data_IF_848104442042
#
_entry.id   IF_848104442042
#
_cell.length_a   1.000
_cell.length_b   1.000
_cell.length_c   1.000
_cell.angle_alpha   90.00
_cell.angle_beta   90.00
_cell.angle_gamma   90.00
#
_symmetry.space_group_name_H-M   'P 1'
#
loop_
_entity.id
_entity.type
_entity.pdbx_description
1 polymer ?
#
# COMPACT_ATOMS: atom_id res chain seq x y z
N UNK A 1 29.90 53.22 76.71
CA UNK A 1 29.43 52.53 78.02
C UNK A 1 28.86 50.94 78.56
N UNK A 2 29.59 50.35 79.16
CA UNK A 2 30.80 49.56 78.64
C UNK A 2 31.30 47.95 78.92
N UNK A 3 32.29 47.48 78.42
CA UNK A 3 32.68 46.33 79.21
C UNK A 3 32.15 44.91 79.43
N UNK A 4 32.77 43.74 78.82
CA UNK A 4 34.01 43.20 78.99
C UNK A 4 34.14 41.70 78.70
N UNK A 5 35.60 41.87 78.29
CA UNK A 5 35.67 40.03 78.63
C UNK A 5 35.59 38.96 77.71
N UNK A 6 36.24 38.25 77.26
CA UNK A 6 37.38 37.32 77.38
C UNK A 6 36.78 35.93 77.32
N UNK A 7 38.30 34.94 77.58
CA UNK A 7 38.22 33.62 76.48
C UNK A 7 37.93 32.52 76.91
N UNK A 8 38.33 31.73 75.78
CA UNK A 8 38.49 30.26 76.59
C UNK A 8 37.83 29.32 74.83
N UNK A 9 38.65 28.26 74.51
CA UNK A 9 39.69 27.23 74.80
C UNK A 9 39.99 26.84 73.54
N UNK A 10 41.30 26.55 72.60
CA UNK A 10 41.77 25.47 71.78
C UNK A 10 41.40 24.49 72.31
N UNK A 11 40.95 23.70 71.27
CA UNK A 11 41.44 21.82 71.28
C UNK A 11 41.15 21.72 69.68
N UNK A 12 41.96 21.50 69.29
CA UNK A 12 42.19 20.98 67.82
C UNK A 12 42.03 19.61 67.51
N UNK A 13 41.09 18.87 66.53
CA UNK A 13 41.01 17.67 66.71
C UNK A 13 40.91 17.53 65.08
N UNK A 14 42.06 17.31 64.30
CA UNK A 14 42.09 16.46 62.87
C UNK A 14 40.84 15.52 62.62
N UNK A 15 40.26 15.81 61.80
CA UNK A 15 39.33 14.80 61.47
C UNK A 15 38.74 14.89 59.39
N UNK A 16 40.07 14.07 58.85
CA UNK A 16 39.49 13.95 57.37
C UNK A 16 38.58 12.96 57.09
N UNK A 17 38.16 12.75 55.82
CA UNK A 17 37.39 11.86 55.14
C UNK A 17 35.76 11.55 55.49
N UNK A 18 35.22 12.10 54.45
CA UNK A 18 34.81 11.52 53.47
C UNK A 18 33.20 11.70 52.37
N UNK A 19 33.86 12.27 51.50
CA UNK A 19 33.24 12.72 50.09
C UNK A 19 32.49 11.28 49.82
N UNK A 20 31.15 11.49 49.79
CA UNK A 20 30.66 10.04 49.07
C UNK A 20 29.65 9.91 48.18
N UNK A 21 30.71 9.83 46.98
CA UNK A 21 30.49 9.81 45.86
C UNK A 21 29.63 8.62 45.63
N UNK A 22 27.79 9.44 45.80
CA UNK A 22 26.68 8.16 44.66
C UNK A 22 27.07 8.15 43.36
N UNK A 23 27.79 6.98 43.20
CA UNK A 23 27.38 6.78 41.49
C UNK A 23 26.36 5.99 41.37
N UNK A 24 25.22 6.61 40.70
CA UNK A 24 24.20 6.70 40.73
C UNK A 24 24.23 6.11 39.20
N UNK A 25 24.16 4.40 39.21
CA UNK A 25 24.14 3.39 38.31
C UNK A 25 23.09 3.52 37.13
N UNK A 26 22.77 4.26 36.60
CA UNK A 26 21.30 4.46 35.80
C UNK A 26 21.68 2.87 35.29
N UNK A 27 20.77 2.16 35.40
CA UNK A 27 20.70 0.31 33.94
C UNK A 27 20.36 0.83 33.07
N UNK A 28 21.71 0.41 32.06
CA UNK A 28 21.53 0.50 30.72
C UNK A 28 20.85 -0.02 30.55
N UNK A 29 19.62 0.65 29.43
CA UNK A 29 18.53 0.75 28.95
C UNK A 29 18.94 -0.18 27.82
N UNK A 30 19.24 -1.92 27.56
CA UNK A 30 19.94 -2.69 26.20
C UNK A 30 19.18 -1.71 24.98
N UNK A 31 19.71 -0.85 24.25
CA UNK A 31 19.21 -0.49 22.96
C UNK A 31 18.92 -2.18 22.25
N UNK A 32 17.62 -2.58 22.28
CA UNK A 32 17.19 -3.63 21.40
C UNK A 32 17.80 -3.04 20.08
N UNK A 33 18.87 -3.30 19.63
CA UNK A 33 18.90 -3.03 17.98
C UNK A 33 17.93 -4.07 17.37
N UNK A 34 16.45 -3.32 16.98
CA UNK A 34 15.64 -4.26 15.92
C UNK A 34 16.26 -4.74 15.08
N UNK A 35 16.60 -6.06 14.41
CA UNK A 35 17.43 -6.59 13.79
C UNK A 35 16.36 -5.94 12.61
N UNK A 36 16.82 -5.74 11.20
CA UNK A 36 16.16 -5.27 9.95
C UNK A 36 15.23 -6.68 9.89
N UNK A 37 13.98 -6.55 9.56
CA UNK A 37 13.05 -7.28 9.25
C UNK A 37 13.58 -8.08 8.21
N UNK A 38 13.60 -9.43 8.49
CA UNK A 38 13.60 -10.39 6.94
C UNK A 38 12.44 -9.99 5.98
N UNK A 39 12.89 -9.63 4.50
CA UNK A 39 12.22 -9.76 3.71
C UNK A 39 12.26 -11.36 2.81
N UNK A 40 10.74 -11.45 2.20
CA UNK A 40 10.60 -12.51 1.28
C UNK A 40 9.71 -12.02 0.34
N UNK A 41 10.38 -12.24 -1.14
CA UNK A 41 9.23 -12.40 -2.02
C UNK A 41 8.93 -13.66 -3.03
N UNK A 42 7.36 -14.11 -2.97
CA UNK A 42 7.33 -15.55 -3.65
C UNK A 42 6.54 -14.85 -5.37
N UNK A 43 6.76 -13.52 -5.56
CA UNK A 43 6.69 -13.59 -6.87
C UNK A 43 7.74 -13.61 -8.41
N UNK A 44 7.91 -13.86 -9.49
CA UNK A 44 8.64 -14.14 -10.25
C UNK A 44 8.72 -12.46 -10.55
N UNK A 45 8.12 -11.81 -10.96
CA UNK A 45 8.44 -10.50 -11.35
C UNK A 45 9.37 -9.95 -10.64
N UNK A 46 9.45 -9.66 -9.47
CA UNK A 46 9.79 -9.03 -7.90
C UNK A 46 10.85 -9.10 -7.48
N UNK A 47 11.95 -8.21 -7.19
CA UNK A 47 12.50 -9.08 -6.36
C UNK A 47 12.70 -7.90 -5.09
N UNK A 48 13.20 -8.95 -3.48
CA UNK A 48 13.19 -8.14 -2.61
C UNK A 48 14.24 -7.78 -1.58
N UNK A 49 14.97 -6.52 -1.19
CA UNK A 49 16.24 -6.47 -0.52
C UNK A 49 16.20 -5.81 0.92
N UNK A 50 16.74 -6.64 1.57
CA UNK A 50 17.05 -5.60 3.19
C UNK A 50 17.79 -4.68 3.10
N UNK A 51 18.00 -3.20 2.70
CA UNK A 51 18.60 -1.79 2.57
C UNK A 51 18.41 -0.87 3.45
N UNK A 52 19.36 -0.02 3.81
CA UNK A 52 19.14 0.95 4.41
C UNK A 52 19.23 2.03 3.28
N UNK A 53 19.48 2.05 2.11
CA UNK A 53 20.16 3.22 1.48
C UNK A 53 18.86 2.84 0.42
N UNK A 54 18.69 3.98 0.15
CA UNK A 54 17.76 4.01 -1.10
C UNK A 54 18.54 4.95 -2.21
N UNK A 55 18.18 4.45 -3.65
CA UNK A 55 18.98 4.52 -4.71
C UNK A 55 18.52 6.06 -4.97
N UNK A 56 19.04 6.88 -5.59
CA UNK A 56 18.95 8.09 -6.48
C UNK A 56 17.91 7.74 -7.79
N UNK A 57 17.43 8.48 -8.36
CA UNK A 57 16.23 8.04 -9.66
C UNK A 57 17.26 8.17 -10.69
N UNK A 58 17.40 7.38 -11.47
CA UNK A 58 18.14 7.75 -13.21
C UNK A 58 16.88 8.35 -13.72
N UNK A 59 17.52 8.93 -14.90
CA UNK A 59 16.14 9.54 -15.96
C UNK A 59 16.79 10.99 -15.17
N UNK A 60 15.81 12.24 -15.88
CA UNK A 60 15.64 13.33 -15.91
C UNK A 60 14.45 14.02 -14.93
N UNK A 61 14.24 14.68 -14.57
CA UNK A 61 13.04 15.51 -14.04
C UNK A 61 11.27 15.26 -14.68
N UNK A 62 11.22 15.70 -15.78
CA UNK A 62 10.88 15.73 -16.80
C UNK A 62 9.77 14.19 -17.48
N UNK A 63 11.08 12.65 -16.96
CA UNK A 63 10.69 11.78 -17.14
C UNK A 63 9.17 11.03 -16.42
N UNK A 64 8.83 12.08 -15.66
CA UNK A 64 8.38 11.85 -14.42
C UNK A 64 6.76 12.67 -14.46
N UNK A 65 6.90 13.80 -15.39
CA UNK A 65 6.20 15.01 -15.30
C UNK A 65 4.68 14.76 -16.37
N UNK A 66 4.32 13.61 -17.14
CA UNK A 66 3.75 13.24 -17.96
C UNK A 66 2.34 13.12 -17.50
N UNK A 67 2.52 12.67 -15.79
CA UNK A 67 1.32 11.51 -15.33
C UNK A 67 0.92 12.16 -13.93
N UNK A 68 0.88 13.40 -13.87
CA UNK A 68 0.60 14.65 -12.62
C UNK A 68 -0.76 12.96 -11.44
N UNK A 69 -1.74 12.63 -12.31
CA UNK A 69 -2.56 11.92 -11.81
C UNK A 69 -2.47 10.50 -10.83
N UNK A 70 -1.09 9.99 -11.46
CA UNK A 70 -0.35 8.93 -10.59
C UNK A 70 0.42 9.90 -9.54
N UNK A 71 0.95 10.95 -8.98
CA UNK A 71 1.74 11.62 -8.36
C UNK A 71 0.59 11.46 -7.05
N UNK A 72 1.72 11.44 -5.78
CA UNK A 72 0.48 11.53 -5.02
C UNK A 72 1.55 13.12 -4.71
N UNK A 73 1.02 14.28 -3.89
CA UNK A 73 2.22 14.95 -2.53
C UNK A 73 2.50 14.23 -1.47
N UNK A 74 4.09 14.25 -1.41
CA UNK A 74 4.30 13.65 -0.30
C UNK A 74 4.32 14.21 0.99
N UNK A 75 3.50 13.44 2.00
CA UNK A 75 3.02 14.33 3.24
C UNK A 75 4.17 13.47 4.60
N UNK A 76 4.13 11.73 4.45
CA UNK A 76 5.00 11.66 5.48
C UNK A 76 6.66 11.87 5.19
N UNK A 77 7.55 11.59 6.39
CA UNK A 77 8.85 11.49 6.28
C UNK A 77 9.34 10.96 5.23
N UNK A 78 8.92 9.30 5.64
CA UNK A 78 9.38 8.63 4.54
C UNK A 78 9.23 8.67 2.95
N UNK A 79 8.32 9.58 2.19
CA UNK A 79 8.11 9.56 1.03
C UNK A 79 8.33 10.70 0.59
N UNK A 80 8.63 11.95 2.01
CA UNK A 80 9.81 12.82 1.57
C UNK A 80 10.86 12.19 1.17
N UNK A 81 11.63 11.35 1.93
CA UNK A 81 12.97 10.86 1.42
C UNK A 81 12.82 10.02 0.27
N UNK A 82 11.89 9.69 -0.27
CA UNK A 82 11.33 8.95 -1.35
C UNK A 82 11.84 9.70 -2.94
N UNK A 83 11.38 11.26 -2.42
CA UNK A 83 10.51 12.49 -3.51
C UNK A 83 12.41 13.32 -3.08
N UNK A 84 12.82 13.37 -2.51
CA UNK A 84 14.56 13.92 -2.33
C UNK A 84 15.46 12.96 -2.96
N UNK A 85 14.78 12.03 -3.40
CA UNK A 85 15.93 10.99 -4.03
C UNK A 85 15.31 11.19 -5.63
N UNK A 86 14.56 11.97 -5.81
CA UNK A 86 13.91 12.15 -7.93
C UNK A 86 13.23 11.42 -7.60
N UNK A 87 12.29 10.69 -7.17
CA UNK A 87 11.28 10.04 -7.85
C UNK A 87 10.42 10.30 -7.51
N UNK A 88 9.58 9.66 -8.44
CA UNK A 88 7.91 10.34 -8.28
C UNK A 88 6.80 8.91 -7.62
N UNK A 89 6.74 9.78 -6.38
CA UNK A 89 5.64 9.23 -5.68
C UNK A 89 4.34 8.45 -5.82
N UNK A 90 3.90 7.28 -5.98
CA UNK A 90 2.25 7.06 -6.41
C UNK A 90 1.82 6.59 -4.96
N UNK A 91 2.42 6.24 -4.11
CA UNK A 91 1.64 6.02 -3.04
C UNK A 91 2.55 5.72 -1.91
N UNK A 92 1.49 6.30 0.03
CA UNK A 92 1.81 6.26 0.96
C UNK A 92 0.97 5.78 2.03
N UNK A 93 1.19 4.77 2.25
CA UNK A 93 0.17 3.70 3.09
C UNK A 93 1.16 2.91 4.43
N UNK A 94 0.08 2.77 5.15
CA UNK A 94 0.64 1.98 6.38
C UNK A 94 0.82 0.38 6.02
N UNK A 95 1.58 -0.15 6.82
CA UNK A 95 1.72 -1.60 6.68
C UNK A 95 2.44 -2.45 8.22
N UNK A 96 1.02 -2.78 8.99
CA UNK A 96 1.41 -3.09 9.96
C UNK A 96 2.14 -1.83 10.74
N UNK A 97 3.09 -2.50 11.52
CA UNK A 97 4.29 -1.80 12.82
C UNK A 97 4.96 -0.84 11.22
N UNK A 98 5.19 -1.20 9.85
CA UNK A 98 5.68 -0.20 9.21
C UNK A 98 4.69 0.84 7.94
N UNK A 99 5.33 1.25 7.13
CA UNK A 99 4.67 2.34 6.14
C UNK A 99 5.60 1.93 4.76
N UNK A 100 4.87 1.52 3.61
CA UNK A 100 5.21 1.21 2.40
C UNK A 100 4.97 2.39 1.75
N UNK A 101 5.70 2.91 0.85
CA UNK A 101 5.83 3.90 -0.49
C UNK A 101 6.12 3.46 -1.41
N UNK A 102 4.99 3.18 -2.78
CA UNK A 102 5.39 3.24 -3.78
C UNK A 102 5.72 4.40 -4.97
N UNK A 103 6.74 4.04 -5.73
CA UNK A 103 7.17 4.71 -6.77
C UNK A 103 8.05 4.57 -7.65
N UNK A 104 8.19 5.22 -8.98
CA UNK A 104 8.54 5.05 -10.13
C UNK A 104 9.29 6.34 -10.56
N UNK A 105 10.36 5.33 -11.34
CA UNK A 105 11.25 6.15 -12.01
C UNK A 105 10.86 6.94 -13.49
N UNK A 106 9.83 6.43 -14.44
CA UNK A 106 9.63 7.16 -15.67
C UNK A 106 7.89 6.87 -15.05
N UNK A 107 7.76 7.85 -15.91
CA UNK A 107 6.35 7.67 -16.39
C UNK A 107 5.33 8.31 -17.52
N UNK A 108 5.26 7.40 -18.48
CA UNK A 108 4.26 7.73 -19.83
C UNK A 108 2.82 8.07 -20.07
N UNK A 109 2.22 9.47 -20.50
CA UNK A 109 1.24 9.45 -20.91
C UNK A 109 0.48 8.65 -21.82
N UNK A 110 -0.91 8.25 -21.74
CA UNK A 110 -1.56 7.27 -23.05
C UNK A 110 -2.56 7.97 -23.24
N UNK A 111 -3.62 7.87 -24.25
CA UNK A 111 -4.47 8.30 -24.83
C UNK A 111 -5.33 7.94 -23.51
N UNK A 112 -6.54 9.21 -23.57
CA UNK A 112 -7.48 8.74 -22.75
C UNK A 112 -7.05 9.70 -21.08
N UNK A 113 -6.12 9.87 -21.06
CA UNK A 113 -5.77 10.60 -19.94
C UNK A 113 -4.91 9.00 -18.78
N UNK A 114 -4.83 7.76 -19.59
CA UNK A 114 -3.93 6.73 -18.92
C UNK A 114 -2.66 7.07 -18.71
N UNK A 115 -2.03 6.41 -18.15
CA UNK A 115 -0.47 6.69 -17.87
C UNK A 115 0.19 5.29 -17.65
N UNK A 116 1.12 4.99 -18.00
CA UNK A 116 1.95 3.92 -17.45
C UNK A 116 3.08 4.49 -16.88
N UNK A 117 3.70 3.58 -15.84
CA UNK A 117 4.76 3.97 -14.79
C UNK A 117 5.73 2.64 -14.94
N UNK A 118 7.10 2.88 -15.31
CA UNK A 118 8.13 2.17 -15.36
C UNK A 118 9.08 2.11 -14.57
N UNK A 119 10.35 1.35 -14.02
CA UNK A 119 10.86 1.48 -13.22
C UNK A 119 10.59 1.83 -11.39
N UNK A 120 9.43 1.00 -11.56
CA UNK A 120 8.43 0.95 -10.32
C UNK A 120 8.95 0.41 -9.23
N UNK A 121 9.08 0.61 -7.85
CA UNK A 121 9.56 0.59 -6.66
C UNK A 121 8.73 0.73 -5.86
N UNK A 122 8.87 -0.55 -4.45
CA UNK A 122 8.14 -0.33 -2.63
C UNK A 122 9.70 -0.01 -1.72
N UNK A 123 9.26 0.97 -1.09
CA UNK A 123 10.46 1.35 -0.33
C UNK A 123 9.26 1.03 0.88
N UNK A 124 9.96 0.30 2.20
CA UNK A 124 9.53 0.08 3.52
C UNK A 124 10.38 0.79 4.28
N UNK A 125 9.75 1.44 5.53
CA UNK A 125 10.38 1.97 6.07
C UNK A 125 9.79 1.36 7.64
N UNK A 126 10.23 0.92 8.88
CA UNK A 126 10.22 1.52 10.18
C UNK A 126 10.56 2.99 10.62
N UNK A 127 9.64 3.70 10.96
CA UNK A 127 9.15 4.82 11.43
C UNK A 127 9.72 5.75 9.81
N UNK A 128 11.02 6.55 10.02
CA UNK A 128 11.83 7.14 8.77
C UNK A 128 12.92 6.25 8.68
N UNK A 129 13.64 5.17 8.73
CA UNK A 129 14.42 4.21 8.42
C UNK A 129 14.01 3.43 7.39
N UNK A 130 14.44 3.10 6.04
CA UNK A 130 14.94 2.51 5.05
C UNK A 130 15.01 1.24 5.70
N UNK A 131 14.07 0.14 5.55
CA UNK A 131 14.42 -1.18 5.96
C UNK A 131 13.98 -2.02 4.84
N UNK A 132 13.47 -1.75 3.93
CA UNK A 132 13.46 -2.57 2.52
C UNK A 132 13.29 -1.99 1.15
N UNK A 133 13.72 -2.80 0.07
CA UNK A 133 12.68 -2.46 -1.33
C UNK A 133 12.71 -3.02 -1.90
N UNK A 134 11.56 -3.56 -2.48
CA UNK A 134 11.15 -3.93 -3.62
C UNK A 134 11.42 -3.33 -5.30
N UNK A 135 11.63 -3.58 -6.15
CA UNK A 135 11.88 -3.38 -7.67
C UNK A 135 11.26 -4.44 -8.47
N UNK A 136 11.05 -4.08 -9.23
CA UNK A 136 11.32 -4.89 -11.22
C UNK A 136 12.62 -5.07 -11.11
N UNK A 137 12.49 -6.22 -11.96
CA UNK A 137 13.52 -7.34 -12.56
C UNK A 137 14.08 -6.27 -13.76
N UNK A 138 13.69 -5.61 -14.82
CA UNK A 138 13.91 -4.79 -15.83
C UNK A 138 13.30 -3.50 -15.60
N UNK A 139 14.59 -2.03 -16.07
CA UNK A 139 13.66 -0.44 -16.48
C UNK A 139 12.38 -0.49 -17.32
N UNK A 140 12.62 -1.29 -17.69
CA UNK A 140 11.30 -1.31 -19.02
C UNK A 140 9.96 -2.45 -18.46
N UNK A 141 10.02 -2.61 -17.32
CA UNK A 141 9.07 -3.55 -16.39
C UNK A 141 7.67 -2.31 -15.89
N UNK A 142 6.37 -2.89 -15.86
CA UNK A 142 5.33 -2.74 -14.85
C UNK A 142 4.91 -3.22 -14.08
N UNK A 143 5.63 -4.04 -13.40
CA UNK A 143 5.50 -5.10 -12.25
C UNK A 143 4.99 -4.08 -11.29
N UNK A 144 5.29 -2.83 -10.54
CA UNK A 144 5.01 -2.39 -9.76
C UNK A 144 4.20 -0.74 -9.96
N UNK A 145 3.81 -0.83 -9.57
CA UNK A 145 2.62 0.93 -10.06
C UNK A 145 2.50 1.34 -8.34
N UNK A 146 0.95 1.34 -8.02
CA UNK A 146 0.27 1.68 -6.93
C UNK A 146 0.39 0.75 -5.85
N UNK A 147 -0.39 1.03 -4.60
CA UNK A 147 -0.16 0.38 -3.52
C UNK A 147 -1.70 1.03 -2.81
N UNK A 148 -2.51 -0.20 -2.35
CA UNK A 148 -3.84 0.06 -1.78
C UNK A 148 -4.05 -0.69 -0.77
N UNK A 149 -4.14 0.20 0.65
CA UNK A 149 -4.61 -0.62 1.86
C UNK A 149 -5.82 -1.54 1.83
N UNK A 150 -5.40 -3.04 2.05
CA UNK A 150 -7.18 -3.87 2.25
C UNK A 150 -6.78 -3.45 4.29
N UNK A 151 -8.48 -4.25 3.91
CA UNK A 151 -9.14 -4.91 5.12
C UNK A 151 -7.96 -5.40 6.05
N UNK A 152 -7.76 -5.63 7.82
CA UNK A 152 -6.35 -6.28 8.07
C UNK A 152 -4.77 -6.15 8.13
N UNK A 153 -5.15 -5.05 7.12
CA UNK A 153 -3.42 -4.62 7.18
C UNK A 153 -2.73 -4.93 6.15
N UNK A 154 -3.20 -5.83 4.83
CA UNK A 154 -2.66 -6.33 3.98
C UNK A 154 -2.71 -5.12 3.06
N UNK A 155 -1.46 -4.99 2.19
CA UNK A 155 -1.43 -3.85 1.12
C UNK A 155 -1.31 -4.49 -0.30
N UNK A 156 -2.16 -3.97 -1.28
CA UNK A 156 -2.87 -5.00 -2.51
C UNK A 156 -1.78 -4.02 -3.26
N UNK A 157 -0.84 -4.61 -4.33
CA UNK A 157 -0.08 -4.16 -5.14
C UNK A 157 -0.34 -3.98 -6.55
N UNK A 158 -0.78 -3.14 -7.05
CA UNK A 158 -1.43 -2.75 -8.27
C UNK A 158 0.35 -2.46 -9.80
N UNK A 159 -0.02 -3.28 -10.80
CA UNK A 159 1.19 -3.01 -11.52
C UNK A 159 0.93 -1.16 -11.96
N UNK A 160 2.11 -0.83 -12.99
CA UNK A 160 2.10 0.58 -13.49
C UNK A 160 1.61 0.69 -14.83
N UNK A 161 1.05 -0.99 -15.31
CA UNK A 161 0.17 -0.74 -17.04
C UNK A 161 -0.67 0.59 -17.51
N UNK A 162 -0.72 0.84 -18.61
CA UNK A 162 -1.99 1.87 -18.71
C UNK A 162 -3.07 1.14 -18.34
N UNK A 163 -3.34 0.34 -17.82
CA UNK A 163 -4.95 -0.75 -17.49
C UNK A 163 -4.26 -1.25 -16.20
N UNK A 164 -3.87 -0.38 -15.15
CA UNK A 164 -3.33 -1.17 -14.07
C UNK A 164 -4.46 -2.29 -13.63
N UNK A 165 -3.67 -3.49 -13.56
CA UNK A 165 -4.24 -4.70 -12.54
C UNK A 165 -3.06 -4.85 -11.68
N UNK A 166 -4.41 -5.70 -10.53
CA UNK A 166 -3.82 -5.93 -9.34
C UNK A 166 -2.55 -7.50 -9.28
N UNK A 167 -1.47 -7.14 -8.42
CA UNK A 167 -0.14 -7.99 -9.19
C UNK A 167 0.20 -8.96 -8.14
N UNK A 168 -0.49 -8.27 -6.43
CA UNK A 168 -0.15 -9.30 -5.48
C UNK A 168 -0.52 -8.90 -4.45
N UNK A 169 0.13 -9.89 -2.96
CA UNK A 169 -0.46 -8.64 -1.65
C UNK A 169 1.18 -8.60 -0.76
N UNK A 170 1.16 -7.19 -0.64
CA UNK A 170 2.53 -7.19 0.62
C UNK A 170 1.46 -7.21 2.45
N UNK A 171 2.62 -7.66 3.09
CA UNK A 171 1.95 -7.73 4.42
C UNK A 171 3.07 -8.53 5.25
N UNK A 172 3.00 -8.11 6.39
CA UNK A 172 3.93 -8.17 7.76
C UNK A 172 3.38 -9.69 8.74
N UNK A 173 4.07 -10.57 8.52
CA UNK A 173 3.96 -12.22 9.23
C UNK A 173 4.00 -11.43 10.40
N UNK A 174 3.65 -12.73 11.44
CA UNK A 174 4.03 -12.24 12.81
C UNK A 174 5.22 -12.15 13.60
N UNK A 175 5.96 -12.91 12.51
CA UNK A 175 7.55 -12.49 12.94
C UNK A 175 8.20 -11.52 12.91
N UNK A 176 7.68 -10.59 12.18
CA UNK A 176 7.66 -9.12 11.47
C UNK A 176 8.28 -9.12 10.14
N UNK A 177 8.58 -10.78 9.34
CA UNK A 177 9.04 -10.72 7.64
C UNK A 177 7.61 -9.75 7.18
N UNK A 178 8.86 -8.97 5.95
CA UNK A 178 7.78 -8.55 4.87
C UNK A 178 7.91 -9.12 4.22
N UNK A 179 6.52 -9.91 3.44
CA UNK A 179 6.36 -10.90 2.39
C UNK A 179 5.57 -9.90 1.36
N UNK A 180 5.74 -10.70 0.25
CA UNK A 180 5.37 -10.21 -0.86
C UNK A 180 5.22 -11.49 -1.63
N UNK A 181 3.61 -11.81 -1.70
CA UNK A 181 2.61 -13.04 -2.27
C UNK A 181 2.11 -12.76 -3.69
N UNK A 182 1.47 -13.65 -3.94
CA UNK A 182 0.23 -13.63 -4.65
C UNK A 182 -0.69 -13.13 -3.97
N UNK A 183 -1.51 -12.46 -4.96
CA UNK A 183 -3.12 -12.35 -4.29
C UNK A 183 -3.34 -13.71 -3.42
N UNK A 184 -4.32 -12.83 -2.72
CA UNK A 184 -5.26 -13.98 -1.40
C UNK A 184 -6.27 -14.27 -2.54
N UNK A 185 -6.86 -15.76 -2.69
CA UNK A 185 -8.57 -16.14 -3.19
C UNK A 185 -9.32 -15.36 -2.81
N UNK A 186 -9.22 -14.99 -1.35
CA UNK A 186 -10.54 -13.98 -0.93
C UNK A 186 -10.12 -12.34 -0.07
N UNK A 187 -10.42 -11.73 -0.29
CA UNK A 187 -10.07 -10.66 0.05
C UNK A 187 -11.45 -10.70 1.61
N UNK A 188 -11.42 -10.03 2.89
CA UNK A 188 -12.38 -9.79 3.56
C UNK A 188 -12.92 -7.90 3.19
N UNK A 189 -14.07 -7.60 3.88
CA UNK A 189 -14.78 -6.29 3.64
C UNK A 189 -15.84 -6.30 4.73
N UNK A 190 -16.02 -4.90 4.50
CA UNK A 190 -17.12 -4.67 5.72
C UNK A 190 -16.47 -4.87 7.02
N UNK A 191 -15.35 -4.99 7.58
CA UNK A 191 -15.09 -5.20 9.09
C UNK A 191 -15.31 -6.50 9.06
N UNK A 192 -14.85 -7.60 8.56
CA UNK A 192 -14.85 -9.08 8.30
C UNK A 192 -16.48 -9.38 7.98
N UNK A 193 -17.50 -8.45 8.09
CA UNK A 193 -18.71 -9.10 7.95
C UNK A 193 -19.10 -9.71 6.33
N UNK A 194 -18.02 -9.87 5.79
CA UNK A 194 -18.27 -10.33 4.01
C UNK A 194 -16.86 -11.23 3.40
N UNK A 195 -17.12 -11.94 2.52
CA UNK A 195 -15.77 -12.29 2.02
C UNK A 195 -16.39 -12.12 1.03
N UNK A 196 -15.12 -11.93 -0.65
CA UNK A 196 -15.23 -10.98 -1.92
C UNK A 196 -14.01 -11.95 -2.45
N UNK A 197 -14.79 -12.95 -3.39
CA UNK A 197 -13.46 -14.13 -4.29
C UNK A 197 -12.58 -12.81 -5.32
N UNK A 198 -11.34 -13.38 -5.18
CA UNK A 198 -10.93 -12.99 -6.42
C UNK A 198 -11.07 -12.90 -7.39
N UNK A 199 -12.05 -12.54 -7.82
CA UNK A 199 -12.61 -11.93 -9.33
C UNK A 199 -11.93 -11.24 -10.56
N UNK A 200 -10.64 -10.51 -10.57
CA UNK A 200 -9.98 -9.71 -11.34
C UNK A 200 -9.41 -11.08 -12.77
N UNK A 201 -9.82 -10.31 -13.73
CA UNK A 201 -9.22 -11.33 -14.88
C UNK A 201 -10.21 -12.37 -14.98
N UNK A 202 -11.46 -12.73 -14.28
CA UNK A 202 -12.17 -13.17 -14.53
C UNK A 202 -13.82 -12.92 -15.59
N UNK A 203 -14.04 -13.41 -16.96
CA UNK A 203 -15.00 -13.47 -17.21
C UNK A 203 -16.22 -12.94 -16.39
N UNK A 204 -17.21 -11.99 -16.77
CA UNK A 204 -18.64 -11.48 -16.32
C UNK A 204 -19.13 -12.52 -15.68
N UNK A 205 -19.36 -13.76 -16.74
CA UNK A 205 -20.26 -14.86 -15.64
C UNK A 205 -19.87 -15.52 -15.28
N UNK A 206 -17.93 -15.91 -14.72
CA UNK A 206 -17.38 -16.51 -13.82
C UNK A 206 -17.49 -15.85 -12.52
N UNK A 207 -17.00 -14.28 -12.78
CA UNK A 207 -17.36 -13.75 -11.62
C UNK A 207 -18.40 -13.69 -10.55
N UNK A 208 -19.52 -13.51 -11.99
CA UNK A 208 -20.89 -13.68 -11.06
C UNK A 208 -21.35 -14.91 -10.58
N UNK A 209 -20.77 -16.03 -10.90
CA UNK A 209 -20.73 -17.59 -10.42
C UNK A 209 -20.09 -17.72 -9.04
N UNK A 210 -19.08 -16.91 -8.98
CA UNK A 210 -17.71 -16.90 -8.05
C UNK A 210 -18.71 -16.09 -6.63
N UNK A 211 -18.92 -14.98 -7.35
CA UNK A 211 -19.95 -14.00 -6.37
C UNK A 211 -20.94 -14.36 -5.78
N UNK A 212 -21.99 -15.09 -6.32
CA UNK A 212 -23.05 -15.61 -5.92
C UNK A 212 -23.12 -16.62 -4.98
N UNK A 213 -21.64 -17.10 -4.62
CA UNK A 213 -21.48 -18.60 -3.91
C UNK A 213 -20.81 -17.88 -2.42
N UNK A 214 -20.62 -16.83 -2.73
CA UNK A 214 -20.57 -15.86 -1.35
C UNK A 214 -21.48 -14.84 -0.69
N UNK A 215 -22.59 -15.42 -1.47
CA UNK A 215 -24.09 -14.19 -0.77
C UNK A 215 -23.93 -12.92 -1.62
N UNK A 216 -23.14 -12.67 -2.64
CA UNK A 216 -23.55 -11.38 -3.92
C UNK A 216 -24.03 -11.62 -4.84
N UNK A 217 -25.75 -11.40 -4.76
CA UNK A 217 -26.83 -11.39 -5.91
C UNK A 217 -26.90 -10.10 -6.62
N UNK A 218 -26.69 -10.58 -7.87
CA UNK A 218 -27.05 -9.33 -8.65
C UNK A 218 -28.24 -8.52 -8.56
N UNK A 219 -28.22 -7.54 -9.02
CA UNK A 219 -29.49 -6.62 -8.92
C UNK A 219 -29.69 -5.72 -10.12
N UNK A 220 -31.09 -6.05 -10.15
CA UNK A 220 -31.19 -6.16 -12.00
C UNK A 220 -30.84 -4.48 -12.51
N UNK A 221 -30.49 -4.21 -13.35
CA UNK A 221 -30.26 -3.11 -13.59
C UNK A 221 -31.74 -2.55 -15.19
N UNK A 222 -31.76 -1.08 -14.99
CA UNK A 222 -32.72 -0.72 -15.93
C UNK A 222 -32.12 -0.56 -17.06
N UNK A 223 -32.91 -0.95 -18.28
CA UNK A 223 -32.23 -0.64 -19.46
C UNK A 223 -31.87 0.59 -19.97
N UNK A 224 -31.06 0.89 -20.78
CA UNK A 224 -30.35 2.44 -20.65
C UNK A 224 -30.37 2.55 -22.29
N UNK A 225 -30.83 1.49 -23.43
CA UNK A 225 -31.06 1.41 -24.75
C UNK A 225 -29.55 1.69 -25.46
N UNK A 226 -28.35 1.37 -24.61
CA UNK A 226 -26.95 1.07 -24.63
C UNK A 226 -27.19 -0.35 -25.24
N UNK A 227 -26.53 -0.63 -26.60
CA UNK A 227 -26.41 -1.65 -27.74
C UNK A 227 -25.38 -2.74 -26.53
N UNK A 228 -24.37 -2.27 -25.92
CA UNK A 228 -23.54 -3.19 -25.04
C UNK A 228 -24.69 -3.64 -23.74
N UNK A 229 -25.43 -3.37 -23.03
CA UNK A 229 -25.91 -3.61 -21.94
C UNK A 229 -27.15 -4.55 -22.63
N UNK A 230 -27.28 -4.32 -23.76
CA UNK A 230 -28.42 -4.68 -24.39
C UNK A 230 -27.92 -6.14 -24.64
N UNK A 231 -26.55 -6.22 -25.19
CA UNK A 231 -25.65 -7.28 -25.48
C UNK A 231 -25.65 -8.50 -24.36
N UNK A 232 -25.20 -7.81 -23.49
CA UNK A 232 -25.28 -8.40 -21.71
C UNK A 232 -26.22 -9.01 -21.36
N UNK A 233 -27.60 -8.11 -21.22
CA UNK A 233 -29.05 -8.90 -21.01
C UNK A 233 -29.11 -10.46 -21.90
N UNK A 234 -28.99 -9.91 -23.50
CA UNK A 234 -29.35 -11.27 -24.04
C UNK A 234 -28.20 -12.48 -23.58
N UNK A 235 -27.49 -12.52 -22.96
CA UNK A 235 -26.02 -13.50 -22.52
C UNK A 235 -26.91 -13.17 -20.83
N UNK A 236 -28.23 -12.92 -20.45
CA UNK A 236 -28.82 -13.15 -19.05
C UNK A 236 -27.49 -12.55 -18.09
N UNK A 237 -26.93 -11.75 -17.94
CA UNK A 237 -26.33 -11.01 -17.39
C UNK A 237 -27.17 -9.48 -17.24
N UNK A 238 -28.05 -9.45 -16.39
CA UNK A 238 -29.35 -8.38 -15.79
C UNK A 238 -28.55 -7.21 -14.71
N UNK A 239 -27.03 -7.38 -14.37
CA UNK A 239 -27.01 -6.69 -13.66
C UNK A 239 -26.12 -5.44 -14.11
N UNK A 240 -25.89 -5.18 -15.27
CA UNK A 240 -25.53 -4.30 -16.41
C UNK A 240 -25.96 -2.87 -15.62
N UNK A 241 -25.05 -2.06 -15.39
CA UNK A 241 -25.72 -0.88 -15.40
C UNK A 241 -25.43 -0.33 -16.34
N UNK A 242 -24.33 0.29 -16.95
CA UNK A 242 -23.85 0.96 -17.54
C UNK A 242 -22.83 0.67 -18.48
N UNK A 243 -22.54 0.88 -19.77
CA UNK A 243 -21.35 0.53 -20.11
C UNK A 243 -20.72 1.55 -21.03
N UNK A 244 -19.73 2.14 -20.78
CA UNK A 244 -18.97 3.34 -21.34
C UNK A 244 -18.14 3.31 -22.56
N UNK A 245 -18.48 4.21 -23.13
CA UNK A 245 -17.62 4.38 -24.86
C UNK A 245 -16.22 5.21 -24.32
N UNK A 246 -15.48 5.06 -23.23
CA UNK A 246 -14.15 5.72 -23.07
C UNK A 246 -12.26 4.88 -23.82
N UNK A 247 -12.67 4.27 -24.58
CA UNK A 247 -11.99 3.65 -25.43
C UNK A 247 -11.50 2.45 -24.67
N UNK A 248 -11.27 1.99 -23.23
CA UNK A 248 -11.71 1.17 -22.92
C UNK A 248 -12.87 -0.14 -22.81
N UNK A 249 -13.58 0.47 -23.01
CA UNK A 249 -15.11 -0.34 -23.00
C UNK A 249 -15.66 -0.91 -22.29
N UNK A 250 -15.22 -0.12 -21.05
CA UNK A 250 -15.79 -0.38 -19.51
C UNK A 250 -16.98 -0.86 -19.56
N UNK A 251 -17.37 -1.48 -18.81
CA UNK A 251 -18.89 -1.73 -18.23
C UNK A 251 -19.14 -1.84 -16.62
N UNK A 252 -20.10 -1.43 -16.11
CA UNK A 252 -20.50 -1.25 -14.80
C UNK A 252 -21.45 -2.56 -14.19
N UNK A 253 -21.16 -3.18 -12.84
CA UNK A 253 -22.49 -4.23 -12.84
C UNK A 253 -22.30 -3.97 -11.21
N UNK A 254 -24.18 -4.32 -10.87
CA UNK A 254 -24.61 -4.12 -9.52
C UNK A 254 -24.41 -5.24 -8.78
N UNK A 255 -24.31 -5.05 -7.53
CA UNK A 255 -24.50 -6.68 -6.68
C UNK A 255 -24.76 -6.05 -4.87
N UNK A 256 -25.79 -6.91 -4.43
CA UNK A 256 -26.15 -6.55 -3.22
C UNK A 256 -25.70 -7.97 -2.46
N UNK A 257 -25.17 -7.69 -1.59
CA UNK A 257 -24.82 -8.84 -0.49
C UNK A 257 -25.03 -8.48 1.04
N UNK A 258 -24.16 -9.64 1.50
CA UNK A 258 -24.59 -9.26 2.86
C UNK A 258 -23.96 -8.54 4.05
N UNK A 259 -23.09 -7.80 3.26
CA UNK A 259 -22.32 -6.75 4.28
C UNK A 259 -22.59 -5.17 3.26
N UNK A 260 -23.50 -5.07 1.95
CA UNK A 260 -23.14 -4.12 1.55
C UNK A 260 -23.61 -3.94 -0.09
N UNK A 261 -23.31 -2.81 -0.60
CA UNK A 261 -23.20 -3.19 -2.22
C UNK A 261 -21.90 -3.60 -2.73
N UNK A 262 -21.98 -4.43 -3.86
CA UNK A 262 -20.55 -4.11 -4.76
C UNK A 262 -20.71 -3.78 -6.17
N UNK A 263 -20.08 -3.11 -6.38
CA UNK A 263 -20.33 -2.60 -7.63
C UNK A 263 -18.79 -3.19 -8.51
N UNK A 264 -19.05 -3.96 -9.50
CA UNK A 264 -18.02 -4.62 -10.45
C UNK A 264 -17.64 -3.61 -11.66
N UNK A 265 -16.63 -3.66 -12.30
CA UNK A 265 -16.10 -3.21 -13.36
C UNK A 265 -15.14 -3.86 -14.11
N UNK A 266 -15.50 -4.02 -15.66
CA UNK A 266 -15.10 -4.82 -16.60
C UNK A 266 -14.46 -3.89 -17.65
N UNK A 267 -13.29 -4.39 -18.22
CA UNK A 267 -12.90 -4.07 -19.18
C UNK A 267 -12.74 -4.59 -20.54
N UNK A 268 -12.89 -4.46 -21.87
CA UNK A 268 -12.53 -4.84 -22.76
C UNK A 268 -14.01 -4.88 -24.05
N UNK A 269 -13.85 -4.87 -25.48
CA UNK A 269 -15.23 -5.55 -26.10
C UNK A 269 -15.40 -6.85 -26.40
N UNK A 270 -15.27 -7.97 -25.46
CA UNK A 270 -15.69 -9.55 -25.89
C UNK A 270 -17.29 -9.30 -25.24
N UNK A 271 -17.82 -10.11 -25.66
CA UNK A 271 -19.25 -10.58 -24.91
C UNK A 271 -19.19 -10.58 -23.70
N UNK A 272 -18.16 -11.03 -23.11
CA UNK A 272 -18.40 -11.67 -21.90
C UNK A 272 -16.92 -10.92 -21.30
N UNK A 273 -16.87 -9.70 -21.15
CA UNK A 273 -15.55 -8.62 -20.91
C UNK A 273 -14.73 -9.04 -19.53
N UNK A 274 -13.99 -9.07 -18.90
CA UNK A 274 -13.18 -9.71 -17.90
C UNK A 274 -13.09 -8.26 -16.50
N UNK A 275 -13.13 -8.61 -15.54
CA UNK A 275 -13.19 -7.87 -14.68
C UNK A 275 -11.97 -7.11 -14.02
N UNK A 276 -11.62 -5.87 -14.26
CA UNK A 276 -10.78 -4.88 -14.10
C UNK A 276 -10.68 -4.42 -13.04
N UNK A 277 -12.08 -4.30 -11.93
CA UNK A 277 -11.89 -3.37 -10.60
C UNK A 277 -13.20 -4.10 -10.21
N UNK A 278 -13.46 -3.86 -8.86
CA UNK A 278 -14.60 -3.30 -7.60
C UNK A 278 -14.44 -2.18 -6.88
N UNK A 279 -15.96 -1.87 -6.72
CA UNK A 279 -15.73 -1.29 -5.28
C UNK A 279 -17.16 -1.73 -4.26
N UNK A 280 -16.77 -1.68 -2.76
CA UNK A 280 -18.00 -2.22 -2.03
C UNK A 280 -18.13 -0.87 -0.95
N UNK A 281 -19.71 -0.59 -1.17
CA UNK A 281 -20.14 -0.03 0.11
C UNK A 281 -20.66 -0.68 1.05
N UNK A 282 -20.51 -0.54 2.37
CA UNK A 282 -20.77 -1.13 3.39
C UNK A 282 -21.88 -0.31 3.90
N UNK A 283 -22.94 -0.90 4.74
CA UNK A 283 -23.63 -0.73 5.45
C UNK A 283 -23.66 -0.02 6.97
#
# INVERSE_FOLDING_TARGET
>A
MPTFAAPAAQTSLRQAVLALSLAVSLPAIAQTSATAPRVVSEMKGILVKATTALPKAGGSASDREDCPQRVIQPKSAAAKQVAAQGWAVMADVPLGPYRAVSFAGQMQAGTSGTCAATQGNIAVFSNDKLIALAYGKSADDTAIGNLVPLEGGTVRLWDGDIVPAPAGDLHVDADGTVRLTKMADEDTVCQGRAKLPNVYGMSIDKARKALAAKGWNPVRAKASGDPRQAAQFKHGIIETDDCSGTGMAYCSYSYAGPAGKLSLETAGEDDLPSVSGYSVKCR
#
